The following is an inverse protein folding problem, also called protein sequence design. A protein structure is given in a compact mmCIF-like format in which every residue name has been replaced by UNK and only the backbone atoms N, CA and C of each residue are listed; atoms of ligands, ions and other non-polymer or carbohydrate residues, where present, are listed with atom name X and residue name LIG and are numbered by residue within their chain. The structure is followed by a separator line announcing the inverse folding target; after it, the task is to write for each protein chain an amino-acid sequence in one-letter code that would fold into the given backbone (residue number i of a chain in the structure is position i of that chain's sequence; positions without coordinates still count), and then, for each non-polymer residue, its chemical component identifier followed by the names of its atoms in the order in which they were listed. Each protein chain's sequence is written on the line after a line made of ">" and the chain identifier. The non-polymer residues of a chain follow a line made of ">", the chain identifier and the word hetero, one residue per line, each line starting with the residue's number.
data_IF_682451449724
#
_entry.id   IF_682451449724
#
_cell.length_a   1.000
_cell.length_b   1.000
_cell.length_c   1.000
_cell.angle_alpha   90.00
_cell.angle_beta   90.00
_cell.angle_gamma   90.00
#
_symmetry.space_group_name_H-M   'P 1'
#
loop_
_entity.id
_entity.type
_entity.pdbx_description
1 polymer ?
#
# COMPACT_ATOMS: atom_id res chain seq x y z
N UNK A 1 5.00 8.28 -12.66
CA UNK A 1 4.29 8.57 -11.79
C UNK A 1 2.87 7.88 -12.01
N UNK A 2 2.06 7.20 -10.02
CA UNK A 2 1.13 6.55 -10.29
C UNK A 2 -0.10 7.07 -10.46
N UNK A 3 -0.78 6.84 -11.95
CA UNK A 3 -1.93 7.70 -12.36
C UNK A 3 -3.71 7.27 -12.24
N UNK A 4 -3.23 5.94 -12.21
CA UNK A 4 -4.26 5.12 -11.90
C UNK A 4 -4.08 3.91 -11.16
N UNK A 5 -5.43 3.63 -10.19
CA UNK A 5 -5.59 2.36 -9.23
C UNK A 5 -4.27 1.03 -9.89
N UNK A 6 -4.25 0.97 -11.12
CA UNK A 6 -3.73 -0.47 -11.66
C UNK A 6 -1.67 -0.31 -11.65
N UNK A 7 -1.59 1.09 -11.67
CA UNK A 7 -0.02 1.21 -11.42
C UNK A 7 0.07 1.59 -10.31
N UNK A 8 -0.28 1.94 -9.26
CA UNK A 8 -0.35 1.89 -8.11
C UNK A 8 -0.09 1.02 -6.94
N UNK A 9 -1.26 -0.06 -7.40
CA UNK A 9 -0.93 -1.59 -6.25
C UNK A 9 0.04 -2.64 -7.24
N UNK A 10 0.56 -1.88 -8.68
CA UNK A 10 1.86 -2.75 -9.06
C UNK A 10 3.01 -1.95 -8.40
N UNK A 11 2.80 -0.59 -7.94
CA UNK A 11 4.13 0.14 -7.45
C UNK A 11 4.07 -0.42 -5.74
N UNK A 12 2.93 -0.40 -5.33
CA UNK A 12 2.81 -0.95 -3.77
C UNK A 12 3.59 -2.21 -3.74
N UNK A 13 2.88 -3.30 -4.36
CA UNK A 13 3.52 -4.65 -4.58
C UNK A 13 5.03 -4.92 -4.88
N UNK A 14 5.19 -3.82 -5.57
CA UNK A 14 6.79 -4.39 -5.92
C UNK A 14 7.56 -4.17 -4.96
N UNK A 15 6.98 -2.88 -4.09
CA UNK A 15 8.00 -2.16 -3.24
C UNK A 15 8.11 -2.74 -2.27
N UNK A 16 7.12 -3.92 -1.78
CA UNK A 16 6.77 -4.48 -0.56
C UNK A 16 7.00 -6.23 -0.96
N UNK A 17 7.72 -6.28 -2.28
CA UNK A 17 8.24 -7.43 -2.71
C UNK A 17 7.02 -8.66 -2.31
N UNK A 18 5.54 -8.41 -2.92
CA UNK A 18 4.26 -9.38 -2.50
C UNK A 18 4.73 -10.45 -3.64
N UNK A 19 3.78 -11.75 -3.08
CA UNK A 19 4.04 -13.10 -3.62
C UNK A 19 3.36 -12.99 -4.81
N UNK A 20 3.95 -14.08 -5.70
CA UNK A 20 3.11 -14.26 -6.99
C UNK A 20 1.26 -14.50 -7.49
N UNK A 21 0.79 -14.37 -6.44
CA UNK A 21 -0.37 -14.81 -6.26
C UNK A 21 -1.41 -13.39 -6.08
N UNK A 22 -0.40 -12.67 -5.79
CA UNK A 22 -1.18 -11.14 -5.55
C UNK A 22 -1.83 -10.34 -6.52
N UNK A 23 -3.72 -10.84 -6.31
CA UNK A 23 -4.64 -10.67 -7.09
C UNK A 23 -4.78 -9.18 -7.48
N UNK A 24 -3.91 -7.85 -7.12
CA UNK A 24 -4.00 -7.12 -7.78
C UNK A 24 -5.54 -6.50 -7.76
N UNK A 25 -6.04 -6.37 -6.74
CA UNK A 25 -7.26 -5.66 -6.15
C UNK A 25 -7.15 -5.24 -4.76
N UNK A 26 -8.16 -4.24 -4.71
CA UNK A 26 -7.85 -3.41 -2.85
C UNK A 26 -8.11 -4.82 -1.58
N UNK A 27 -8.71 -5.57 -1.53
CA UNK A 27 -8.87 -6.89 -0.54
C UNK A 27 -7.05 -7.95 -0.17
N UNK A 28 -6.97 -8.13 -2.02
CA UNK A 28 -5.51 -8.87 -1.73
C UNK A 28 -5.09 -7.28 -1.30
N UNK A 29 -4.86 -6.49 -1.68
CA UNK A 29 -4.21 -5.29 -1.07
C UNK A 29 -4.33 -5.34 0.18
N UNK A 30 -5.21 -5.42 1.04
CA UNK A 30 -5.17 -5.46 2.64
C UNK A 30 -4.86 -6.48 2.58
N UNK A 31 -5.11 -7.88 2.54
CA UNK A 31 -4.74 -8.86 2.90
C UNK A 31 -2.96 -9.31 2.82
N UNK A 32 -2.80 -9.09 1.42
CA UNK A 32 -0.91 -8.90 2.18
C UNK A 32 -0.44 -7.85 2.58
N UNK A 33 -0.97 -7.01 2.97
CA UNK A 33 -0.40 -5.49 3.82
C UNK A 33 -0.71 -6.27 5.95
N UNK A 34 -1.31 -6.81 5.60
CA UNK A 34 -1.50 -7.55 7.38
C UNK A 34 -0.96 -8.50 7.42
N UNK A 35 -0.50 -9.47 6.42
CA UNK A 35 0.81 -11.27 6.93
C UNK A 35 1.58 -10.60 6.78
N UNK A 36 2.38 -9.74 5.83
CA UNK A 36 4.03 -9.48 5.42
C UNK A 36 4.82 -10.51 6.10
N UNK A 37 4.53 -11.95 6.09
CA UNK A 37 4.79 -13.20 6.64
C UNK A 37 6.62 -13.48 6.04
N UNK A 38 6.13 -13.29 4.54
CA UNK A 38 7.69 -13.05 3.51
C UNK A 38 8.76 -12.18 3.93
N UNK A 39 8.05 -10.77 4.31
CA UNK A 39 9.20 -10.14 4.83
C UNK A 39 10.04 -10.22 6.60
N UNK A 40 11.06 -10.17 6.91
CA UNK A 40 11.30 -10.01 8.00
C UNK A 40 10.27 -9.75 9.07
N UNK A 41 10.90 -10.28 10.54
CA UNK A 41 10.17 -9.46 11.32
C UNK A 41 11.10 -8.36 11.82
N UNK A 42 9.61 -7.00 12.58
CA UNK A 42 10.06 -5.98 12.68
C UNK A 42 9.59 -5.46 12.03
N UNK A 43 9.39 -3.82 12.09
CA UNK A 43 9.12 -2.56 11.59
C UNK A 43 9.18 -2.26 10.21
N UNK A 44 7.61 -2.11 9.78
CA UNK A 44 8.10 -1.76 8.02
C UNK A 44 7.06 -0.41 7.81
N UNK A 45 7.67 0.12 7.27
CA UNK A 45 7.15 1.70 6.61
C UNK A 45 7.16 2.09 4.94
N UNK A 46 5.88 1.79 4.93
CA UNK A 46 5.19 2.30 3.49
C UNK A 46 5.10 3.62 3.63
N UNK A 47 6.25 4.44 2.39
CA UNK A 47 6.37 5.73 2.43
C UNK A 47 5.85 6.16 1.28
N UNK A 48 4.62 6.57 0.95
CA UNK A 48 3.89 6.86 -0.70
C UNK A 48 4.04 8.46 -1.14
N UNK A 49 5.16 8.74 -1.60
CA UNK A 49 5.50 10.20 -2.56
C UNK A 49 4.76 10.61 -3.16
N UNK A 50 4.23 11.65 -3.22
CA UNK A 50 3.60 12.45 -4.23
C UNK A 50 1.70 11.98 -4.72
N UNK A 51 1.08 11.65 -3.53
CA UNK A 51 -0.07 10.75 -3.66
C UNK A 51 -1.17 11.49 -4.53
N UNK A 52 -0.55 13.20 -4.35
CA UNK A 52 -1.89 13.78 -5.24
C UNK A 52 -1.93 13.37 -6.64
N UNK A 53 -0.53 13.29 -7.17
CA UNK A 53 -0.51 12.55 -8.59
C UNK A 53 -1.68 11.46 -8.85
N UNK A 54 -2.05 10.72 -8.19
CA UNK A 54 -3.01 10.04 -8.15
C UNK A 54 -4.46 9.96 -8.05
N UNK A 55 -4.57 11.02 -6.77
CA UNK A 55 -5.47 11.86 -5.96
C UNK A 55 -6.49 12.49 -6.88
N UNK A 56 -5.51 13.22 -7.95
CA UNK A 56 -5.97 14.25 -9.10
C UNK A 56 -6.73 13.23 -10.30
N UNK A 57 -5.73 12.07 -10.96
CA UNK A 57 -5.77 11.47 -11.87
C UNK A 57 -7.43 10.19 -12.07
N UNK A 58 -7.39 9.88 -10.48
CA UNK A 58 -8.31 8.67 -9.93
C UNK A 58 -8.56 8.58 -8.78
N UNK A 59 -9.52 9.80 -8.66
CA UNK A 59 -10.20 9.99 -6.89
C UNK A 59 -10.55 8.58 -5.81
N UNK A 60 -10.99 7.84 -6.86
CA UNK A 60 -11.79 6.45 -6.53
C UNK A 60 -10.99 5.52 -6.40
N UNK A 61 -10.06 5.45 -6.76
CA UNK A 61 -8.48 4.82 -6.76
C UNK A 61 -7.65 4.84 -5.78
N UNK A 62 -7.42 6.46 -5.69
CA UNK A 62 -6.70 6.88 -4.16
C UNK A 62 -7.52 6.56 -2.99
N UNK A 63 -8.57 7.18 -3.14
CA UNK A 63 -9.69 6.75 -1.87
C UNK A 63 -9.28 5.42 -1.72
N UNK A 64 -9.97 4.42 -2.31
CA UNK A 64 -9.38 2.97 -2.19
C UNK A 64 -8.33 2.24 -1.41
N UNK A 65 -7.25 2.78 -2.08
CA UNK A 65 -5.90 2.86 -1.72
C UNK A 65 -5.29 2.99 -0.26
N UNK A 66 -5.40 4.39 -0.34
CA UNK A 66 -5.76 5.13 1.07
C UNK A 66 -5.65 4.48 1.91
N UNK A 67 -6.98 3.99 1.69
CA UNK A 67 -8.07 3.31 3.18
C UNK A 67 -7.58 2.07 3.40
N UNK A 68 -7.39 0.90 2.54
CA UNK A 68 -6.33 -0.26 2.53
C UNK A 68 -5.38 -0.11 3.48
N UNK A 69 -4.46 0.61 2.93
CA UNK A 69 -3.19 0.96 3.65
C UNK A 69 -3.39 1.50 5.17
N UNK A 70 -4.32 2.40 5.51
CA UNK A 70 -4.76 2.93 7.03
C UNK A 70 -5.11 2.00 7.53
N UNK A 71 -6.42 1.06 7.34
CA UNK A 71 -6.97 -0.23 7.93
C UNK A 71 -6.15 -1.42 8.06
N UNK A 72 -5.08 -1.89 7.03
CA UNK A 72 -4.23 -2.71 7.43
C UNK A 72 -3.14 -1.77 8.16
N UNK A 73 -2.71 -0.93 8.10
CA UNK A 73 -1.40 -0.38 9.51
C UNK A 73 -1.97 -0.50 10.76
N UNK A 74 -3.62 -0.50 10.81
CA UNK A 74 -4.36 -0.12 12.27
C UNK A 74 -4.48 -1.91 12.66
N UNK A 75 -4.22 -2.42 11.71
CA UNK A 75 -4.47 -3.67 11.97
C UNK A 75 -3.32 -5.12 11.59
N UNK A 76 -1.80 -4.19 11.75
CA UNK A 76 -0.68 -4.93 11.63
C UNK A 76 -0.30 -5.85 12.75
N UNK A 77 0.29 -6.92 12.34
CA UNK A 77 0.89 -7.88 13.39
C UNK A 77 1.64 -6.99 14.41
N UNK A 78 2.08 -7.41 15.82
CA UNK A 78 3.10 -6.60 16.70
C UNK A 78 4.01 -7.32 16.28
N UNK A 79 4.27 -8.28 15.73
CA UNK A 79 6.24 -8.80 15.10
C UNK A 79 6.34 -8.16 14.29
N UNK A 80 5.42 -7.62 13.37
CA UNK A 80 5.87 -7.02 11.95
C UNK A 80 5.04 -5.32 12.06
N UNK A 81 4.63 -4.77 13.20
CA UNK A 81 3.90 -3.52 13.05
C UNK A 81 3.84 -2.96 11.38
N UNK A 82 3.10 -2.36 10.85
CA UNK A 82 3.37 -0.94 9.59
C UNK A 82 2.96 -0.01 9.85
N UNK A 83 3.42 0.99 9.18
CA UNK A 83 2.99 2.43 9.36
C UNK A 83 3.34 2.71 7.83
N UNK A 84 2.21 3.80 7.84
CA UNK A 84 2.01 4.36 5.80
C UNK A 84 2.27 5.99 6.46
N UNK A 85 3.20 6.87 5.75
CA UNK A 85 3.36 7.78 5.26
C UNK A 85 2.98 8.82 4.26
N UNK A 86 2.00 9.42 4.13
CA UNK A 86 2.02 10.18 2.41
C UNK A 86 3.06 11.12 3.00
N UNK A 87 3.33 12.20 2.05
CA UNK A 87 4.58 13.01 1.70
C UNK A 87 4.22 13.63 0.18
N UNK A 88 3.60 14.79 0.01
CA UNK A 88 3.09 15.64 -0.98
C UNK A 88 4.52 16.04 -2.04
N UNK A 89 4.71 16.18 -3.26
CA UNK A 89 5.69 16.56 -3.37
C UNK A 89 5.72 18.21 -3.84
N UNK A 90 5.90 18.60 -3.00
CA UNK A 90 6.30 20.36 -2.60
C UNK A 90 6.42 21.16 -4.42
#
# INVERSE_FOLDING_TARGET
>A
MLRDKASALDAISAALSFPDYFGKNLDALYDCLRDLSWLQEGEHVLIWVAPETLRIADPTGYSGIKRALEDAAASASESRPLSVVFTESG
#
